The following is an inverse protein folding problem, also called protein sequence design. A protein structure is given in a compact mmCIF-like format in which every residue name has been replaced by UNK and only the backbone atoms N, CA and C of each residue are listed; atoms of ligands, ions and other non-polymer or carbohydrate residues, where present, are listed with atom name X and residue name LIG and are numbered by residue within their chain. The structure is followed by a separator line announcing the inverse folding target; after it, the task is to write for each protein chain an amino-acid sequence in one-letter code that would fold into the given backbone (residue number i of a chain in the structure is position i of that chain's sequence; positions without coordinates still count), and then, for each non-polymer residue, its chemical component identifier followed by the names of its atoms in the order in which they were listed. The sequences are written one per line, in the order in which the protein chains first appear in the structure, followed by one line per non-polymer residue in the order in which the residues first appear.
data_IF_243423595404
#
_entry.id   IF_243423595404
#
_cell.length_a   1.000
_cell.length_b   1.000
_cell.length_c   1.000
_cell.angle_alpha   90.00
_cell.angle_beta   90.00
_cell.angle_gamma   90.00
#
_symmetry.space_group_name_H-M   'P 1'
#
loop_
_entity.id
_entity.type
_entity.pdbx_description
1 polymer ?
#
# COMPACT_ATOMS: atom_id res chain seq x y z
N UNK A 1 -32.14 15.72 -62.11
CA UNK A 1 -30.85 15.42 -61.44
C UNK A 1 -30.76 15.74 -60.15
N UNK A 2 -30.28 14.93 -59.71
CA UNK A 2 -30.59 14.71 -57.90
C UNK A 2 -29.84 15.41 -57.01
N UNK A 3 -30.53 16.28 -56.22
CA UNK A 3 -29.72 17.46 -55.30
C UNK A 3 -28.58 17.04 -54.78
N UNK A 4 -27.12 17.46 -54.58
CA UNK A 4 -26.27 17.04 -53.69
C UNK A 4 -26.52 17.32 -52.07
N UNK A 5 -26.48 15.62 -51.66
CA UNK A 5 -26.77 15.16 -50.16
C UNK A 5 -25.40 15.50 -49.57
N UNK A 6 -24.49 16.58 -49.42
CA UNK A 6 -23.33 16.87 -48.10
C UNK A 6 -23.85 16.47 -46.85
N UNK A 7 -23.76 14.91 -46.30
CA UNK A 7 -23.74 14.32 -45.28
C UNK A 7 -22.22 15.28 -44.84
N UNK A 8 -21.79 16.23 -44.56
CA UNK A 8 -20.49 16.52 -43.29
C UNK A 8 -21.26 15.41 -42.14
N UNK A 9 -19.96 14.44 -42.40
CA UNK A 9 -20.53 13.99 -40.85
C UNK A 9 -18.99 14.87 -40.10
N UNK A 10 -19.95 15.40 -39.26
CA UNK A 10 -19.32 15.82 -37.96
C UNK A 10 -19.58 14.51 -37.07
N UNK A 11 -18.22 14.38 -36.42
CA UNK A 11 -17.84 13.65 -34.99
C UNK A 11 -17.23 12.28 -35.07
N UNK A 12 -15.73 12.39 -35.53
CA UNK A 12 -15.19 11.84 -34.18
C UNK A 12 -13.57 12.42 -34.64
N UNK A 13 -13.03 13.56 -34.35
CA UNK A 13 -12.22 13.58 -33.29
C UNK A 13 -12.24 13.27 -32.23
N UNK A 14 -12.27 11.82 -32.34
CA UNK A 14 -12.59 10.88 -30.73
C UNK A 14 -11.33 9.78 -30.49
N UNK A 15 -10.70 9.59 -30.91
CA UNK A 15 -9.83 8.47 -30.91
C UNK A 15 -8.32 8.55 -30.54
N UNK A 16 -8.60 9.40 -29.19
CA UNK A 16 -7.17 8.98 -28.41
C UNK A 16 -7.38 8.16 -27.91
N UNK A 17 -7.21 6.83 -27.87
CA UNK A 17 -7.12 5.82 -26.89
C UNK A 17 -6.88 6.15 -25.39
N UNK A 18 -8.02 6.44 -25.05
CA UNK A 18 -7.98 6.42 -23.73
C UNK A 18 -7.58 5.09 -22.92
N UNK A 19 -6.38 4.79 -22.95
CA UNK A 19 -5.93 3.99 -21.68
C UNK A 19 -6.42 4.25 -20.55
N UNK A 20 -7.21 2.46 -20.17
CA UNK A 20 -7.89 2.90 -18.89
C UNK A 20 -7.41 3.85 -17.94
N UNK A 21 -8.32 4.37 -17.27
CA UNK A 21 -7.89 5.46 -16.04
C UNK A 21 -7.84 4.85 -15.19
N UNK A 22 -6.49 4.31 -14.28
CA UNK A 22 -5.91 3.96 -13.42
C UNK A 22 -6.13 4.82 -12.37
N UNK A 23 -7.69 3.95 -11.48
CA UNK A 23 -8.15 5.01 -10.48
C UNK A 23 -9.15 3.73 -8.92
N UNK A 24 -7.79 2.55 -8.84
CA UNK A 24 -7.97 2.13 -7.62
C UNK A 24 -7.38 1.87 -6.51
N UNK A 25 -7.91 2.12 -5.31
CA UNK A 25 -7.35 2.20 -4.51
C UNK A 25 -6.29 0.79 -3.77
N UNK A 26 -5.17 0.76 -3.34
CA UNK A 26 -4.13 -0.44 -3.28
C UNK A 26 -5.24 -1.71 -2.68
N UNK A 27 -4.55 -2.57 -2.82
CA UNK A 27 -5.27 -3.95 -2.82
C UNK A 27 -4.32 -5.00 -2.10
N UNK A 28 -4.71 -6.07 -1.08
CA UNK A 28 -4.23 -7.00 -0.43
C UNK A 28 -3.95 -7.89 -1.59
N UNK A 29 -2.25 -8.42 -1.02
CA UNK A 29 -1.85 -9.75 -2.47
C UNK A 29 -1.85 -11.04 -2.02
N UNK A 30 -3.12 -11.42 -0.74
CA UNK A 30 -3.15 -12.50 -0.28
C UNK A 30 -2.31 -12.76 0.84
N UNK A 31 -1.16 -11.72 1.11
CA UNK A 31 -0.48 -12.28 2.11
C UNK A 31 -1.08 -11.44 3.72
N UNK A 32 -0.24 -12.06 4.53
CA UNK A 32 -0.49 -11.63 5.80
C UNK A 32 0.25 -10.98 6.43
N UNK A 33 -0.38 -9.98 7.00
CA UNK A 33 1.05 -9.35 7.83
C UNK A 33 1.79 -10.04 8.89
N UNK A 34 2.87 -10.09 9.09
CA UNK A 34 3.62 -11.30 10.40
C UNK A 34 5.11 -10.85 10.25
N UNK A 35 5.12 -9.58 11.04
CA UNK A 35 6.73 -9.84 10.90
C UNK A 35 7.37 -10.27 12.03
N UNK A 36 8.66 -10.53 11.57
CA UNK A 36 9.54 -11.46 12.57
C UNK A 36 9.41 -11.16 13.65
N UNK A 37 9.61 -11.66 14.98
CA UNK A 37 10.64 -11.42 16.20
C UNK A 37 11.90 -10.62 15.92
N UNK A 38 11.95 -10.01 16.91
CA UNK A 38 13.40 -9.07 17.17
C UNK A 38 14.10 -9.74 18.17
N UNK A 39 15.15 -8.94 18.11
CA UNK A 39 16.38 -9.37 19.31
C UNK A 39 16.99 -8.01 19.97
N UNK A 40 16.63 -7.63 21.14
CA UNK A 40 17.75 -6.29 21.81
C UNK A 40 18.36 -5.98 21.46
N UNK A 41 19.06 -5.04 20.95
CA UNK A 41 19.85 -4.45 20.43
C UNK A 41 20.76 -4.63 18.83
N UNK A 42 19.68 -5.97 18.59
CA UNK A 42 19.90 -6.59 17.00
C UNK A 42 19.09 -5.92 15.74
N UNK A 43 19.54 -5.44 14.86
CA UNK A 43 19.73 -4.72 13.58
C UNK A 43 17.57 -5.65 13.32
N UNK A 44 16.72 -4.40 13.00
CA UNK A 44 15.84 -5.22 12.85
C UNK A 44 15.18 -4.45 11.44
N UNK A 45 14.30 -5.33 10.28
CA UNK A 45 14.17 -5.24 9.07
C UNK A 45 13.03 -5.69 8.57
N UNK A 46 11.75 -5.05 8.48
CA UNK A 46 10.41 -6.15 7.90
C UNK A 46 9.88 -5.08 7.04
N UNK A 47 9.70 -5.35 5.52
CA UNK A 47 8.91 -4.53 4.70
C UNK A 47 7.07 -5.05 4.52
N UNK A 48 6.44 -4.29 4.86
CA UNK A 48 5.00 -3.80 4.93
C UNK A 48 4.50 -4.09 2.83
N UNK A 49 5.30 -3.18 2.30
CA UNK A 49 5.06 -2.97 1.10
C UNK A 49 4.71 -4.07 0.24
N UNK A 50 5.35 -5.01 -0.19
CA UNK A 50 4.42 -6.32 -0.65
C UNK A 50 3.10 -7.20 -0.08
N UNK A 51 2.78 -6.58 1.10
CA UNK A 51 1.43 -6.60 1.18
C UNK A 51 0.14 -6.43 0.61
N UNK A 52 0.79 -5.19 -0.23
CA UNK A 52 -0.35 -4.37 -1.23
C UNK A 52 0.15 -4.35 -2.69
N UNK A 53 -0.03 -5.21 -3.00
CA UNK A 53 0.40 -5.17 -4.65
C UNK A 53 -0.97 -4.99 -5.64
N UNK A 54 -2.07 -4.85 -5.33
CA UNK A 54 -3.04 -4.99 -6.27
C UNK A 54 -4.23 -3.57 -6.22
N UNK A 55 -3.64 -2.26 -6.16
CA UNK A 55 -3.99 -1.74 -6.93
C UNK A 55 -3.46 -0.96 -8.40
N UNK A 56 -4.07 -0.43 -9.68
CA UNK A 56 -3.53 -0.38 -10.66
C UNK A 56 -2.48 1.07 -10.24
N UNK A 57 -2.70 1.60 -8.96
CA UNK A 57 -1.74 2.81 -8.58
C UNK A 57 -1.11 2.05 -7.18
N UNK A 58 0.14 2.63 -7.15
CA UNK A 58 0.80 2.00 -5.41
C UNK A 58 0.45 3.13 -4.89
N UNK A 59 0.74 2.35 -3.44
CA UNK A 59 0.60 3.50 -1.94
C UNK A 59 1.64 4.47 -2.07
N UNK A 60 1.00 5.86 -2.35
CA UNK A 60 2.05 7.00 -1.91
C UNK A 60 2.57 7.14 -0.33
N UNK A 61 1.49 6.39 0.64
CA UNK A 61 1.61 6.57 2.04
C UNK A 61 1.08 5.39 2.67
N UNK A 62 2.02 4.94 3.81
CA UNK A 62 1.30 4.02 4.66
C UNK A 62 1.50 4.40 5.96
N UNK A 63 0.69 3.46 6.76
CA UNK A 63 0.28 4.15 8.24
C UNK A 63 0.36 2.64 9.22
N UNK A 64 1.01 2.63 10.21
CA UNK A 64 0.49 1.43 11.18
C UNK A 64 0.08 1.82 12.67
N UNK A 65 -0.94 1.16 13.38
CA UNK A 65 -1.38 1.54 14.68
C UNK A 65 -0.57 0.82 15.32
N UNK A 66 -0.89 0.57 16.55
CA UNK A 66 -0.20 -0.21 17.81
C UNK A 66 0.83 0.75 18.31
N UNK A 67 1.58 -0.10 19.06
CA UNK A 67 3.44 0.62 19.50
C UNK A 67 3.93 -0.37 19.19
N UNK A 68 4.73 0.17 18.35
CA UNK A 68 5.69 -0.36 17.90
C UNK A 68 7.33 -0.67 18.97
N UNK A 69 7.86 -1.46 19.23
CA UNK A 69 9.40 -1.71 20.31
C UNK A 69 9.83 -0.29 20.01
N UNK A 70 10.25 -0.07 21.57
CA UNK A 70 11.19 1.12 21.46
C UNK A 70 12.43 0.42 20.74
N UNK A 71 12.97 2.00 19.89
CA UNK A 71 13.88 2.22 18.86
C UNK A 71 13.96 1.50 17.64
N UNK A 72 12.32 0.57 17.58
CA UNK A 72 11.59 0.69 16.01
C UNK A 72 11.38 1.79 15.20
N UNK A 73 11.23 2.35 13.79
CA UNK A 73 10.67 3.38 13.47
C UNK A 73 9.94 2.52 12.34
N UNK A 74 8.91 3.04 12.09
CA UNK A 74 7.63 2.85 11.16
C UNK A 74 7.99 3.58 9.73
N UNK A 75 8.67 3.88 8.55
CA UNK A 75 8.37 4.83 7.41
C UNK A 75 7.40 4.33 6.79
N UNK A 76 6.88 5.75 7.32
CA UNK A 76 5.54 5.67 6.10
C UNK A 76 5.41 6.40 4.94
N UNK A 77 6.61 5.99 4.12
CA UNK A 77 7.09 6.99 2.72
C UNK A 77 6.60 5.39 1.78
N UNK A 78 7.54 4.33 2.87
CA UNK A 78 8.01 2.75 1.75
C UNK A 78 7.52 1.92 3.13
N UNK A 79 6.92 1.75 3.50
CA UNK A 79 6.18 0.91 4.56
C UNK A 79 7.34 -0.23 5.27
N UNK A 80 8.60 0.57 5.43
CA UNK A 80 9.44 -0.12 6.29
C UNK A 80 9.54 -0.34 7.93
N UNK A 81 9.15 -0.94 8.34
CA UNK A 81 9.83 -1.64 10.05
C UNK A 81 11.16 -1.61 10.01
N UNK A 82 12.21 -0.65 10.67
CA UNK A 82 13.04 -0.92 11.02
C UNK A 82 14.15 -0.07 12.19
N UNK A 83 15.11 -0.74 12.60
CA UNK A 83 15.89 -0.25 13.79
C UNK A 83 16.86 -1.39 14.64
N UNK A 84 16.51 -0.64 15.57
CA UNK A 84 17.30 -1.64 16.69
C UNK A 84 16.53 -1.91 18.02
N UNK A 85 15.91 -2.93 18.23
CA UNK A 85 14.75 -2.77 19.52
C UNK A 85 15.71 -2.19 21.13
N UNK A 86 15.42 -1.93 21.91
CA UNK A 86 15.57 -1.72 23.42
C UNK A 86 15.04 -1.64 24.00
N UNK A 87 13.78 -2.08 24.02
CA UNK A 87 13.23 -3.21 25.16
C UNK A 87 12.43 -4.49 24.73
N UNK A 88 12.55 -5.29 25.48
CA UNK A 88 12.09 -6.53 25.64
C UNK A 88 10.38 -6.58 26.04
N UNK A 89 9.99 -7.54 25.05
CA UNK A 89 8.41 -7.47 25.63
C UNK A 89 7.24 -7.86 23.80
N UNK A 90 6.21 -7.97 24.25
CA UNK A 90 5.66 -8.84 23.03
C UNK A 90 4.93 -7.40 22.53
N UNK A 91 4.72 -6.71 21.69
CA UNK A 91 4.05 -5.35 20.83
C UNK A 91 2.74 -6.43 20.27
N UNK A 92 1.52 -6.11 20.41
CA UNK A 92 0.19 -6.47 19.98
C UNK A 92 -0.37 -5.54 19.39
N UNK A 93 -1.58 -6.08 18.63
CA UNK A 93 -2.59 -5.38 18.00
C UNK A 93 -2.05 -4.23 16.50
N UNK A 94 -0.50 -4.48 16.49
CA UNK A 94 -0.10 -4.18 14.97
C UNK A 94 -0.60 -4.02 14.18
N UNK A 95 -1.31 -3.08 13.34
CA UNK A 95 -1.84 -3.28 11.94
C UNK A 95 -1.43 -2.25 11.24
N UNK A 96 -1.25 -2.22 9.84
CA UNK A 96 -0.48 -1.90 8.22
C UNK A 96 -1.39 -1.13 7.50
N UNK A 97 -1.83 0.11 7.10
CA UNK A 97 -2.83 0.66 6.13
C UNK A 97 -2.16 1.35 5.44
N UNK A 98 -1.69 0.81 3.93
CA UNK A 98 -1.41 0.93 2.57
C UNK A 98 -2.74 2.64 2.02
N UNK A 99 -2.33 3.68 1.81
CA UNK A 99 -2.96 4.75 1.33
C UNK A 99 -2.90 5.39 -0.47
N UNK A 100 -3.67 5.67 -1.41
CA UNK A 100 -3.45 6.54 -2.71
C UNK A 100 -4.36 7.50 -2.41
N UNK A 101 -4.44 8.47 -3.76
CA UNK A 101 -5.48 9.04 -3.72
C UNK A 101 -7.00 8.76 -4.34
N UNK A 102 -6.70 7.56 -4.56
CA UNK A 102 -7.85 6.55 -4.61
C UNK A 102 -8.60 5.62 -3.12
N UNK A 103 -8.16 5.89 -2.56
CA UNK A 103 -8.54 5.28 -1.26
C UNK A 103 -7.45 4.56 -0.60
N UNK A 104 -7.88 3.92 0.79
CA UNK A 104 -6.58 2.72 1.36
C UNK A 104 -7.28 1.31 1.91
N UNK A 105 -6.41 0.71 2.32
CA UNK A 105 -6.19 -0.66 2.41
C UNK A 105 -5.75 -1.10 3.43
N UNK A 106 -6.30 -1.60 4.58
CA UNK A 106 -5.22 -2.68 6.19
C UNK A 106 -5.12 -3.72 5.42
N UNK A 107 -3.84 -4.13 6.34
CA UNK A 107 -3.48 -5.71 6.18
C UNK A 107 -5.07 -6.45 6.95
N UNK A 108 -5.48 -7.70 6.68
CA UNK A 108 -6.44 -8.59 6.93
C UNK A 108 -6.29 -9.15 8.59
N UNK A 109 -5.18 -9.19 9.00
CA UNK A 109 -4.95 -9.40 10.58
C UNK A 109 -4.17 -8.79 11.26
N UNK A 110 -4.19 -8.44 12.51
CA UNK A 110 -3.22 -7.66 13.11
C UNK A 110 -2.10 -8.88 13.83
N UNK A 111 -0.96 -8.32 14.03
CA UNK A 111 0.30 -8.90 14.32
C UNK A 111 1.06 -8.60 15.67
N UNK A 112 1.73 -9.32 15.91
CA UNK A 112 2.06 -9.37 17.06
C UNK A 112 4.07 -9.35 17.03
N UNK A 113 4.79 -8.54 17.27
CA UNK A 113 6.03 -8.66 17.59
C UNK A 113 6.59 -8.71 19.01
N UNK A 114 7.52 -10.03 19.18
CA UNK A 114 7.71 -10.13 20.50
C UNK A 114 9.82 -9.93 20.22
N UNK A 115 10.35 -9.25 21.15
CA UNK A 115 11.43 -8.78 21.17
C UNK A 115 11.94 -9.23 22.77
N UNK A 116 13.06 -10.35 22.33
CA UNK A 116 14.13 -11.04 22.90
C UNK A 116 14.82 -10.51 23.81
#
# INVERSE_FOLDING_TARGET
MPVINAQATVGQIGGMDSAPVVTKPPALSGKTFNPPNGTTGKTYFYLCAPLFNSGDVRPENYSIIGTLPGGLIFNTSNGIISGSPTVTGTFTGLDVTATNSFGSVSSADSADIVIN
#
